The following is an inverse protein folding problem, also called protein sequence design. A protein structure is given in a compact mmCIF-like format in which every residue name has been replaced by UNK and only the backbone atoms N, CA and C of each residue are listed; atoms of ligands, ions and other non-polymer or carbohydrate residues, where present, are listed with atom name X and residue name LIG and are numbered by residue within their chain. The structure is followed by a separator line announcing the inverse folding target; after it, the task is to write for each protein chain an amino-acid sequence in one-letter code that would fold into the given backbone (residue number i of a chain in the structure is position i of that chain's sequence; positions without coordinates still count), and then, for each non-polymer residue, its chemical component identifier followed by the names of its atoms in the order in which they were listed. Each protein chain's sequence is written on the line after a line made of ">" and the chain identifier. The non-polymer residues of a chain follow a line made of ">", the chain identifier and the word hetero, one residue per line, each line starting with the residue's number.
data_IF_717414118076
#
_entry.id   IF_717414118076
#
_cell.length_a   1.000
_cell.length_b   1.000
_cell.length_c   1.000
_cell.angle_alpha   90.00
_cell.angle_beta   90.00
_cell.angle_gamma   90.00
#
_symmetry.space_group_name_H-M   'P 1'
#
loop_
_entity.id
_entity.type
_entity.pdbx_description
1 polymer ?
#
# COMPACT_ATOMS: atom_id res chain seq x y z
N UNK A 1 14.93 -8.22 -21.67
CA UNK A 1 14.00 -8.07 -20.42
C UNK A 1 14.76 -7.69 -19.25
N UNK A 2 14.00 -6.29 -19.14
CA UNK A 2 14.59 -5.59 -17.93
C UNK A 2 14.70 -6.23 -16.60
N UNK A 3 15.55 -5.74 -15.57
CA UNK A 3 15.73 -6.72 -14.68
C UNK A 3 15.15 -6.32 -13.97
N UNK A 4 13.86 -6.98 -13.38
CA UNK A 4 13.02 -6.52 -12.47
C UNK A 4 13.59 -6.76 -10.74
N UNK A 5 13.70 -5.80 -10.16
CA UNK A 5 14.47 -6.20 -8.50
C UNK A 5 13.29 -5.98 -7.70
N UNK A 6 12.69 -6.31 -6.73
CA UNK A 6 12.02 -6.22 -5.68
C UNK A 6 12.54 -6.19 -4.42
N UNK A 7 11.51 -5.52 -3.59
CA UNK A 7 12.13 -5.67 -1.71
C UNK A 7 10.46 -6.29 -1.09
N UNK A 8 10.81 -6.44 -0.42
CA UNK A 8 9.73 -6.47 0.35
C UNK A 8 10.41 -6.85 1.64
N UNK A 9 9.48 -6.19 3.08
CA UNK A 9 9.37 -5.90 4.49
C UNK A 9 8.66 -7.16 5.20
N UNK A 10 9.29 -7.42 6.29
CA UNK A 10 7.85 -8.44 7.27
C UNK A 10 8.77 -7.46 9.15
N UNK A 11 8.11 -7.43 10.07
CA UNK A 11 7.51 -7.26 11.22
C UNK A 11 8.78 -7.69 12.13
N UNK A 12 9.61 -8.75 11.60
CA UNK A 12 10.85 -9.48 11.88
C UNK A 12 9.66 -10.72 13.05
N UNK A 13 10.85 -11.78 13.31
CA UNK A 13 10.53 -12.87 14.37
C UNK A 13 11.62 -12.46 15.90
N UNK A 14 11.58 -13.47 16.49
CA UNK A 14 12.06 -13.40 18.19
C UNK A 14 13.47 -13.87 17.85
N UNK A 15 13.77 -14.53 16.55
CA UNK A 15 14.63 -15.36 15.84
C UNK A 15 16.29 -14.53 15.05
N UNK A 16 15.57 -12.95 14.82
CA UNK A 16 16.36 -12.28 14.37
C UNK A 16 16.36 -12.65 12.94
N UNK A 17 15.68 -13.25 12.45
CA UNK A 17 15.62 -13.95 10.72
C UNK A 17 15.35 -12.64 9.93
N UNK A 18 15.77 -12.46 8.97
CA UNK A 18 16.10 -11.56 7.83
C UNK A 18 14.57 -11.14 7.56
N UNK A 19 14.15 -9.88 7.79
CA UNK A 19 12.74 -9.42 7.50
C UNK A 19 12.86 -8.16 6.43
N UNK A 20 14.21 -7.84 5.47
CA UNK A 20 13.91 -6.79 4.86
C UNK A 20 14.70 -8.06 3.63
N UNK A 21 14.42 -7.70 2.55
CA UNK A 21 15.01 -9.00 1.46
C UNK A 21 14.95 -7.72 -0.09
N UNK A 22 15.78 -8.35 -0.83
CA UNK A 22 16.00 -7.78 -2.47
C UNK A 22 15.86 -8.95 -3.02
N UNK A 23 15.09 -9.47 -4.03
CA UNK A 23 14.85 -9.90 -4.82
C UNK A 23 14.58 -10.55 -6.14
N UNK A 24 14.57 -11.03 -7.06
CA UNK A 24 14.19 -10.93 -8.74
C UNK A 24 13.15 -12.30 -8.48
N UNK A 25 12.06 -12.03 -9.63
CA UNK A 25 11.74 -13.17 -9.83
C UNK A 25 11.93 -13.84 -10.98
N UNK A 26 11.62 -15.09 -11.17
CA UNK A 26 12.36 -15.76 -12.68
C UNK A 26 11.03 -16.05 -13.64
N UNK A 27 11.51 -15.67 -14.66
CA UNK A 27 10.37 -16.41 -15.64
C UNK A 27 9.05 -17.80 -15.03
N UNK A 28 9.25 -18.41 -14.50
CA UNK A 28 8.63 -19.34 -13.77
C UNK A 28 7.70 -19.41 -12.35
N UNK A 29 7.91 -18.00 -11.83
CA UNK A 29 7.69 -17.42 -10.74
C UNK A 29 8.44 -17.29 -9.31
N UNK A 30 9.66 -18.48 -9.58
CA UNK A 30 10.21 -18.44 -8.50
C UNK A 30 10.88 -17.27 -7.92
N UNK A 31 11.06 -17.48 -6.59
CA UNK A 31 11.76 -15.99 -5.74
C UNK A 31 13.29 -16.25 -6.04
N UNK A 32 13.94 -15.08 -6.29
CA UNK A 32 15.17 -15.85 -6.01
C UNK A 32 15.67 -14.54 -4.82
N UNK A 33 16.34 -14.54 -3.90
CA UNK A 33 16.82 -13.82 -3.02
C UNK A 33 18.06 -13.35 -3.52
N UNK A 34 18.43 -11.67 -3.23
CA UNK A 34 19.84 -11.41 -3.69
C UNK A 34 20.30 -10.87 -2.64
N UNK A 35 20.13 -10.26 -1.56
CA UNK A 35 20.43 -9.55 -0.25
C UNK A 35 19.13 -9.77 0.59
N UNK A 36 19.88 -10.15 2.02
CA UNK A 36 18.88 -10.31 2.96
C UNK A 36 19.43 -9.20 4.39
N UNK A 37 18.77 -8.96 5.09
CA UNK A 37 19.19 -7.93 5.85
C UNK A 37 18.18 -8.28 7.14
N UNK A 38 18.98 -8.20 8.44
CA UNK A 38 17.92 -8.07 9.85
C UNK A 38 17.74 -6.71 10.08
N UNK A 39 16.81 -6.71 10.78
CA UNK A 39 16.55 -4.76 11.55
C UNK A 39 15.43 -4.98 12.30
N UNK A 40 15.70 -4.93 13.44
CA UNK A 40 14.73 -4.33 14.84
C UNK A 40 13.53 -3.47 14.31
N UNK A 41 13.06 -2.92 14.90
CA UNK A 41 11.91 -1.86 15.39
C UNK A 41 10.89 -2.33 14.06
N UNK A 42 10.65 -3.48 13.44
CA UNK A 42 9.28 -4.08 13.07
C UNK A 42 9.43 -2.79 11.71
N UNK A 43 9.98 -3.60 10.53
CA UNK A 43 10.06 -2.81 9.15
C UNK A 43 8.36 -3.30 8.80
N UNK A 44 7.64 -2.54 8.15
CA UNK A 44 6.53 -2.88 7.61
C UNK A 44 5.57 -2.10 6.70
N UNK A 45 6.38 -0.88 5.72
CA UNK A 45 5.81 -0.30 4.72
C UNK A 45 7.04 -0.13 3.92
N UNK A 46 6.77 0.02 2.50
CA UNK A 46 7.79 0.78 1.54
C UNK A 46 7.53 1.57 0.35
N UNK A 47 8.32 2.59 0.46
CA UNK A 47 8.20 3.33 -0.86
C UNK A 47 9.28 3.68 -1.37
N UNK A 48 9.29 3.85 -3.05
CA UNK A 48 10.30 4.03 -4.59
C UNK A 48 9.63 5.67 -4.10
N UNK A 49 11.53 6.32 -4.42
CA UNK A 49 11.70 7.81 -5.10
C UNK A 49 12.51 7.33 -6.27
N UNK A 50 12.20 7.12 -7.25
CA UNK A 50 13.30 7.16 -8.56
C UNK A 50 14.00 8.40 -8.63
N UNK A 51 15.29 8.29 -8.94
CA UNK A 51 15.99 9.53 -8.67
C UNK A 51 16.56 9.59 -10.25
N UNK A 52 17.09 8.28 -11.00
CA UNK A 52 17.68 7.83 -12.47
C UNK A 52 16.80 6.38 -12.24
N UNK A 53 17.49 6.18 -13.69
CA UNK A 53 16.81 4.86 -14.35
C UNK A 53 17.90 3.35 -13.29
N UNK A 54 18.56 3.88 -12.85
CA UNK A 54 19.53 2.93 -12.09
C UNK A 54 19.76 3.48 -10.45
N UNK A 55 18.78 4.68 -10.20
CA UNK A 55 19.31 4.71 -8.94
C UNK A 55 17.60 5.13 -8.32
N UNK A 56 17.38 4.28 -7.29
CA UNK A 56 16.69 5.38 -6.34
C UNK A 56 16.84 5.25 -4.79
N UNK A 57 16.25 5.91 -4.08
CA UNK A 57 15.54 5.91 -2.52
C UNK A 57 14.23 5.46 -2.34
N UNK A 58 14.99 4.33 -1.17
CA UNK A 58 13.68 3.76 -0.82
C UNK A 58 13.61 3.93 0.55
N UNK A 59 12.39 4.41 0.91
CA UNK A 59 11.89 4.61 2.44
C UNK A 59 10.79 3.79 3.06
N UNK A 60 11.52 3.32 4.21
CA UNK A 60 10.76 2.19 4.62
C UNK A 60 10.38 3.38 6.52
N UNK A 61 9.28 2.39 6.59
CA UNK A 61 8.61 2.36 7.91
C UNK A 61 9.09 1.32 8.95
N UNK A 62 9.31 1.59 9.66
CA UNK A 62 9.73 1.01 11.31
C UNK A 62 8.94 1.15 11.91
N UNK A 63 7.68 0.54 12.08
CA UNK A 63 6.36 1.09 13.04
C UNK A 63 6.55 0.76 14.64
N UNK A 64 7.51 -0.16 14.70
CA UNK A 64 7.69 0.09 16.58
C UNK A 64 8.27 0.97 16.81
N UNK A 65 9.42 1.75 16.38
CA UNK A 65 10.26 2.52 16.53
C UNK A 65 9.80 3.87 15.94
N UNK A 66 8.55 3.78 15.43
CA UNK A 66 8.63 5.02 14.54
C UNK A 66 8.93 5.93 13.90
N UNK A 67 10.01 5.51 12.79
CA UNK A 67 10.75 5.95 12.16
C UNK A 67 10.87 5.30 10.51
N UNK A 68 11.13 6.35 10.16
CA UNK A 68 11.56 6.72 8.49
C UNK A 68 12.68 6.17 8.37
N UNK A 69 13.20 5.14 7.85
CA UNK A 69 14.62 4.81 7.25
C UNK A 69 15.01 4.97 5.58
N UNK A 70 15.61 5.88 5.60
CA UNK A 70 16.02 6.16 4.01
C UNK A 70 17.19 5.15 3.33
N UNK A 71 17.21 4.20 2.61
CA UNK A 71 17.97 2.91 1.78
C UNK A 71 18.36 4.25 0.46
N UNK A 72 19.73 3.82 -0.23
CA UNK A 72 20.05 3.86 -1.52
C UNK A 72 20.53 2.74 -2.16
N UNK A 73 19.44 2.60 -3.10
CA UNK A 73 19.16 1.40 -4.09
C UNK A 73 20.11 2.25 -5.43
N UNK A 74 21.53 1.39 -5.77
CA UNK A 74 22.64 2.12 -6.18
C UNK A 74 23.75 0.41 -6.43
N UNK A 75 24.15 0.38 -7.67
CA UNK A 75 25.32 -0.83 -8.10
C UNK A 75 24.45 -2.20 -7.14
N UNK A 76 23.32 -2.25 -7.57
CA UNK A 76 22.70 -3.40 -7.15
C UNK A 76 22.89 -4.00 -5.93
N UNK A 77 22.93 -2.97 -4.70
CA UNK A 77 23.25 -3.19 -3.49
C UNK A 77 22.10 -1.91 -2.28
N UNK A 78 21.21 -2.49 -1.92
CA UNK A 78 20.53 -1.43 -1.00
C UNK A 78 21.37 -1.25 0.26
N UNK A 79 21.63 -0.01 0.54
CA UNK A 79 22.46 0.97 1.62
C UNK A 79 21.67 1.67 2.90
N UNK A 80 22.02 1.35 4.00
CA UNK A 80 20.96 2.22 4.43
C UNK A 80 21.81 3.72 4.69
N UNK A 81 21.19 4.81 4.56
CA UNK A 81 22.00 5.98 4.33
C UNK A 81 20.97 6.88 5.95
N UNK A 82 20.18 6.62 6.27
CA UNK A 82 19.30 7.84 7.23
C UNK A 82 18.41 7.20 7.91
N UNK A 83 18.30 7.42 9.18
CA UNK A 83 17.03 7.43 10.03
C UNK A 83 16.38 9.22 10.52
N UNK A 84 15.01 8.99 10.59
CA UNK A 84 14.35 9.77 10.65
C UNK A 84 12.93 9.91 11.53
N UNK A 85 13.52 9.99 13.44
CA UNK A 85 12.58 9.92 13.95
C UNK A 85 10.50 10.64 13.13
N UNK A 86 9.72 10.05 12.85
CA UNK A 86 8.77 10.17 12.06
C UNK A 86 7.76 10.95 13.70
N UNK A 87 7.13 12.21 13.22
CA UNK A 87 6.08 12.88 13.99
C UNK A 87 4.76 12.27 14.49
N UNK A 88 3.97 11.90 15.42
CA UNK A 88 3.36 11.40 15.69
C UNK A 88 3.04 9.81 16.42
N UNK A 89 2.40 8.82 16.19
CA UNK A 89 3.00 7.77 16.65
C UNK A 89 2.07 6.29 15.95
N UNK A 90 2.90 4.94 15.94
CA UNK A 90 2.14 3.81 14.85
C UNK A 90 2.02 4.37 13.54
N UNK A 91 3.44 4.63 13.12
CA UNK A 91 3.51 5.05 11.80
C UNK A 91 2.98 3.82 10.71
N UNK A 92 2.34 4.10 9.70
CA UNK A 92 1.79 2.64 8.82
C UNK A 92 1.96 2.47 7.59
N UNK A 93 1.95 4.11 6.94
CA UNK A 93 1.79 4.17 5.68
C UNK A 93 2.92 5.51 5.33
N UNK A 94 3.31 5.34 3.93
CA UNK A 94 4.09 6.53 3.47
C UNK A 94 3.61 6.62 1.86
N UNK A 95 3.45 8.07 1.26
CA UNK A 95 3.56 7.96 -0.20
C UNK A 95 4.60 9.18 -0.65
N UNK A 96 4.55 9.43 -1.54
CA UNK A 96 5.47 10.50 -1.99
C UNK A 96 4.49 11.83 -2.83
N UNK A 97 4.91 12.80 -2.60
CA UNK A 97 4.04 13.92 -3.74
C UNK A 97 4.48 14.20 -5.21
N UNK A 98 3.83 14.87 -5.39
CA UNK A 98 3.77 14.50 -6.73
C UNK A 98 4.89 15.03 -7.87
N UNK A 99 5.89 16.34 -7.18
CA UNK A 99 7.01 16.58 -7.36
C UNK A 99 8.03 15.66 -6.56
N UNK A 100 8.08 14.60 -5.88
CA UNK A 100 8.94 13.59 -4.99
C UNK A 100 9.82 14.69 -4.38
N UNK A 101 9.71 15.55 -3.87
CA UNK A 101 10.42 16.86 -2.48
C UNK A 101 9.98 16.56 -1.23
N UNK A 102 8.68 15.63 -1.39
CA UNK A 102 8.03 15.43 0.08
C UNK A 102 7.88 13.74 0.36
N UNK A 103 7.63 13.60 1.42
CA UNK A 103 6.57 11.99 1.95
C UNK A 103 6.38 12.55 2.83
N UNK A 104 4.56 12.21 2.43
CA UNK A 104 3.43 12.13 2.93
C UNK A 104 3.09 10.72 4.00
N UNK A 105 2.97 10.85 5.29
CA UNK A 105 3.13 9.75 6.08
C UNK A 105 1.50 9.90 7.31
N UNK A 106 1.47 8.49 7.43
CA UNK A 106 -0.10 8.26 8.81
C UNK A 106 0.40 7.29 9.87
N UNK A 107 0.02 7.81 11.13
CA UNK A 107 -0.04 7.30 11.70
C UNK A 107 -1.12 6.67 12.80
N UNK A 108 -1.32 5.25 12.81
CA UNK A 108 -2.17 4.45 12.70
C UNK A 108 -2.52 5.12 14.50
N UNK A 109 -1.79 5.19 15.35
CA UNK A 109 -2.01 4.72 16.89
C UNK A 109 -2.40 6.56 17.32
N UNK A 110 -1.86 7.57 17.02
CA UNK A 110 -2.14 9.29 17.22
C UNK A 110 -3.23 9.59 16.10
N UNK A 111 -3.46 9.13 15.03
CA UNK A 111 -4.15 9.62 13.73
C UNK A 111 -3.84 10.59 13.01
N UNK A 112 -2.16 11.04 12.96
CA UNK A 112 -2.21 11.96 12.44
C UNK A 112 -1.38 11.87 11.18
N UNK A 113 -1.20 12.90 10.45
CA UNK A 113 -0.74 12.63 9.36
C UNK A 113 0.00 13.55 9.05
N UNK A 114 0.84 13.73 8.11
CA UNK A 114 2.40 14.35 8.18
C UNK A 114 3.09 14.51 6.43
N UNK A 115 3.70 15.62 6.44
CA UNK A 115 4.67 15.79 4.92
C UNK A 115 6.04 16.10 5.94
N UNK A 116 7.28 14.96 5.74
CA UNK A 116 8.67 15.20 5.43
C UNK A 116 9.42 15.66 4.51
N UNK A 117 10.45 16.12 4.76
CA UNK A 117 11.28 16.19 2.88
C UNK A 117 11.70 15.12 2.79
N UNK A 118 12.42 14.91 1.72
CA UNK A 118 12.75 13.64 0.82
C UNK A 118 14.24 13.23 1.70
N UNK A 119 14.72 14.23 2.18
CA UNK A 119 16.28 14.04 2.36
C UNK A 119 15.94 13.84 4.04
N UNK A 120 15.02 13.66 4.83
CA UNK A 120 14.70 13.47 5.83
C UNK A 120 15.07 14.54 7.08
N UNK A 121 15.28 15.84 6.69
CA UNK A 121 16.08 17.23 7.72
C UNK A 121 14.91 17.44 8.41
N UNK A 122 13.38 17.65 7.70
CA UNK A 122 12.85 18.40 8.68
C UNK A 122 11.01 17.87 8.34
N UNK A 123 10.31 18.06 9.38
CA UNK A 123 8.58 18.02 9.19
C UNK A 123 8.58 19.59 8.54
N UNK A 124 7.83 19.12 7.51
CA UNK A 124 6.98 20.68 6.51
C UNK A 124 5.63 20.80 7.22
N UNK A 125 4.73 20.33 7.49
CA UNK A 125 3.81 20.28 8.37
C UNK A 125 3.40 18.95 8.91
N UNK A 126 1.81 18.98 10.09
CA UNK A 126 1.52 17.81 10.78
C UNK A 126 -0.39 18.29 10.70
N UNK A 127 -0.71 17.49 10.65
CA UNK A 127 -2.29 17.46 11.00
C UNK A 127 -2.28 16.58 12.28
N UNK A 128 -2.13 17.20 13.12
CA UNK A 128 -3.38 16.22 14.19
C UNK A 128 -4.26 15.34 13.72
N UNK A 129 -3.85 14.04 14.39
CA UNK A 129 -4.90 13.54 14.23
C UNK A 129 -6.40 13.94 16.20
N UNK A 130 -7.53 13.52 16.16
CA UNK A 130 -8.53 13.55 17.21
C UNK A 130 -8.85 12.62 17.91
N UNK A 131 -9.69 12.70 18.88
CA UNK A 131 -10.26 11.16 19.66
C UNK A 131 -10.49 10.26 18.49
N UNK A 132 -10.69 8.83 18.84
CA UNK A 132 -11.26 7.79 17.77
C UNK A 132 -10.18 7.77 16.34
N UNK A 133 -9.29 8.71 15.68
CA UNK A 133 -8.68 8.59 14.90
C UNK A 133 -7.91 7.76 14.72
N UNK A 134 -7.70 6.87 13.52
CA UNK A 134 -6.74 5.88 13.56
C UNK A 134 -6.52 5.95 11.70
N UNK A 135 -5.52 7.10 11.47
CA UNK A 135 -4.93 7.25 10.46
C UNK A 135 -4.46 6.32 9.94
N UNK A 136 -4.90 5.86 8.41
CA UNK A 136 -4.23 4.26 7.90
C UNK A 136 -3.69 4.79 6.48
N UNK A 137 -4.14 5.53 5.99
CA UNK A 137 -3.60 5.68 4.51
C UNK A 137 -3.22 7.39 4.38
N UNK A 138 -2.55 7.53 3.26
CA UNK A 138 -2.98 8.77 3.02
C UNK A 138 -2.09 8.28 1.34
N UNK A 139 -2.78 9.31 0.43
CA UNK A 139 -2.74 8.90 -0.93
C UNK A 139 -2.49 10.11 -1.86
N UNK A 140 -1.53 9.79 -2.97
CA UNK A 140 -1.65 10.87 -3.91
C UNK A 140 -2.12 10.79 -5.01
N UNK A 141 -2.99 12.22 -5.38
CA UNK A 141 -3.55 12.13 -6.28
C UNK A 141 -2.84 13.22 -7.50
N UNK A 142 -3.52 13.70 -8.50
CA UNK A 142 -2.85 14.23 -9.37
C UNK A 142 -2.70 15.94 -9.03
N UNK A 143 -2.00 16.53 -9.43
CA UNK A 143 -2.57 18.04 -9.45
C UNK A 143 -2.43 18.36 -8.28
N UNK A 144 -1.57 18.10 -7.47
CA UNK A 144 -1.39 17.92 -5.99
C UNK A 144 -2.61 18.01 -4.81
N UNK A 145 -2.73 16.93 -5.34
CA UNK A 145 -4.26 16.64 -4.37
C UNK A 145 -3.85 15.34 -3.23
N UNK A 146 -4.20 15.83 -2.59
CA UNK A 146 -3.94 14.14 -1.32
C UNK A 146 -5.31 13.86 -0.89
N UNK A 147 -5.59 12.52 -0.71
CA UNK A 147 -6.39 12.12 0.01
C UNK A 147 -6.07 11.35 1.27
N UNK A 148 -7.05 11.67 2.81
CA UNK A 148 -6.33 11.29 4.02
C UNK A 148 -7.78 10.70 3.90
N UNK A 149 -7.02 9.01 4.55
CA UNK A 149 -8.22 7.98 4.55
C UNK A 149 -8.17 7.52 6.29
N UNK A 150 -8.84 8.15 6.99
CA UNK A 150 -8.74 7.47 8.80
C UNK A 150 -10.10 6.51 8.70
N UNK A 151 -9.16 5.59 9.43
CA UNK A 151 -9.72 4.24 9.85
C UNK A 151 -11.26 4.39 11.04
N UNK A 152 -10.30 4.70 11.76
CA UNK A 152 -11.02 5.01 12.77
C UNK A 152 -12.08 6.01 12.98
N UNK A 153 -12.41 6.51 12.16
CA UNK A 153 -13.30 8.15 12.17
C UNK A 153 -14.17 7.55 11.13
N UNK A 154 -13.95 6.89 10.31
CA UNK A 154 -14.73 6.31 9.33
C UNK A 154 -14.99 7.70 7.97
N UNK A 155 -13.61 7.69 8.16
CA UNK A 155 -13.42 9.36 7.03
C UNK A 155 -12.37 9.11 5.81
N UNK A 156 -13.09 9.40 4.59
CA UNK A 156 -11.89 10.02 3.67
C UNK A 156 -11.92 11.15 3.04
N UNK A 157 -11.81 12.10 2.94
CA UNK A 157 -11.68 13.45 2.30
C UNK A 157 -10.21 13.61 1.19
N UNK A 158 -10.44 14.76 0.64
CA UNK A 158 -9.49 15.47 0.14
C UNK A 158 -8.22 16.23 0.22
N UNK A 159 -7.63 17.07 0.49
CA UNK A 159 -7.07 18.42 -0.02
C UNK A 159 -6.27 18.40 -0.96
N UNK A 160 -5.89 19.66 -1.20
CA UNK A 160 -4.75 20.44 -1.97
C UNK A 160 -3.73 20.72 -1.32
N UNK A 161 -2.68 19.83 -1.32
CA UNK A 161 -0.73 20.37 -1.05
C UNK A 161 -1.10 21.82 -1.26
N UNK A 162 -0.56 22.45 -0.26
CA UNK A 162 0.41 23.69 -0.47
C UNK A 162 1.73 23.43 0.30
N UNK A 163 2.39 24.47 -0.54
CA UNK A 163 3.62 24.29 -0.56
C UNK A 163 4.54 23.57 1.22
N UNK A 164 4.34 24.70 1.28
CA UNK A 164 4.56 24.02 3.34
C UNK A 164 3.25 23.54 4.25
N UNK A 165 2.11 23.54 3.66
CA UNK A 165 0.66 22.99 4.62
C UNK A 165 -0.08 22.26 3.68
N UNK A 166 -0.91 21.44 4.42
CA UNK A 166 -1.81 21.04 4.30
C UNK A 166 -2.89 21.87 3.60
N UNK A 167 -4.11 22.11 2.54
CA UNK A 167 -4.95 22.70 2.21
C UNK A 167 -6.07 22.84 2.94
N UNK A 168 -7.25 23.46 2.40
CA UNK A 168 -8.13 23.09 2.55
C UNK A 168 -9.08 22.08 2.07
N UNK A 169 -9.99 21.12 2.80
CA UNK A 169 -10.65 19.66 2.13
C UNK A 169 -11.53 20.15 1.53
N UNK A 170 -11.45 19.62 -0.02
CA UNK A 170 -11.91 20.18 -1.16
C UNK A 170 -13.10 19.07 -1.55
N UNK A 171 -13.05 17.88 -1.41
CA UNK A 171 -13.95 16.58 -1.49
C UNK A 171 -13.67 15.52 -0.66
N UNK A 172 -15.49 15.33 0.17
CA UNK A 172 -15.40 14.16 0.75
C UNK A 172 -16.63 13.24 0.40
N UNK A 173 -16.06 11.91 0.79
CA UNK A 173 -16.29 10.62 0.51
C UNK A 173 -17.57 10.18 2.14
N UNK A 174 -18.76 10.10 1.79
CA UNK A 174 -19.92 9.92 2.68
C UNK A 174 -19.82 8.62 2.86
N UNK A 175 -18.22 8.03 3.84
CA UNK A 175 -18.15 6.81 4.65
C UNK A 175 -19.30 6.69 5.87
N UNK A 176 -19.92 5.45 6.14
CA UNK A 176 -20.55 5.55 7.03
C UNK A 176 -20.05 4.99 8.23
N UNK A 177 -20.17 5.26 9.20
CA UNK A 177 -20.02 4.66 10.82
C UNK A 177 -19.45 3.27 10.77
N UNK A 178 -18.43 2.80 11.06
CA UNK A 178 -18.07 1.32 11.26
C UNK A 178 -17.72 0.94 9.81
N UNK A 179 -17.35 1.59 8.74
CA UNK A 179 -17.36 1.36 7.57
C UNK A 179 -16.00 0.55 7.61
N UNK A 180 -15.04 2.06 8.58
CA UNK A 180 -13.31 1.24 8.61
C UNK A 180 -12.25 1.53 7.40
N UNK A 181 -12.43 2.90 6.82
CA UNK A 181 -11.43 2.96 5.17
C UNK A 181 -10.65 2.71 6.11
N UNK A 182 -9.51 1.85 5.02
CA UNK A 182 -8.51 1.20 5.32
C UNK A 182 -7.41 2.09 4.20
N UNK A 183 -8.03 2.33 2.74
CA UNK A 183 -7.33 2.48 1.85
C UNK A 183 -8.17 2.83 0.55
N UNK A 184 -7.90 3.53 -0.10
CA UNK A 184 -8.40 4.50 -1.32
C UNK A 184 -7.27 3.98 -2.78
N UNK A 185 -7.76 3.69 -3.73
CA UNK A 185 -7.20 3.82 -5.17
C UNK A 185 -7.79 4.35 -6.14
N UNK A 186 -7.16 5.27 -6.92
CA UNK A 186 -8.28 5.93 -7.82
C UNK A 186 -7.59 5.48 -8.65
N UNK A 187 -8.96 5.48 -10.12
CA UNK A 187 -8.48 4.83 -11.53
C UNK A 187 -9.53 5.46 -12.26
N UNK A 188 -9.26 5.63 -13.94
CA UNK A 188 -9.79 6.19 -14.94
C UNK A 188 -9.10 8.11 -14.74
N UNK A 189 -8.33 7.80 -14.58
CA UNK A 189 -7.52 9.01 -14.82
C UNK A 189 -8.42 9.99 -13.48
N UNK A 190 -8.40 9.59 -12.27
CA UNK A 190 -9.02 9.85 -10.37
C UNK A 190 -10.46 10.68 -10.86
N UNK A 191 -11.36 9.77 -12.41
CA UNK A 191 -12.70 10.41 -12.19
C UNK A 191 -13.43 9.18 -11.13
N UNK A 192 -12.58 7.74 -10.87
CA UNK A 192 -13.17 7.28 -10.11
C UNK A 192 -12.43 6.45 -8.85
N UNK A 193 -13.08 5.93 -7.94
CA UNK A 193 -12.09 5.90 -6.52
C UNK A 193 -12.81 4.24 -5.93
N UNK A 194 -11.93 3.50 -4.92
CA UNK A 194 -12.70 2.53 -4.88
C UNK A 194 -11.58 2.71 -3.18
N UNK A 195 -12.82 2.28 -1.76
CA UNK A 195 -12.27 2.59 -0.94
C UNK A 195 -12.41 0.88 -0.39
N UNK A 196 -11.45 0.51 0.11
CA UNK A 196 -11.07 -0.29 0.92
C UNK A 196 -11.72 -0.56 2.72
N UNK A 197 -12.85 -0.93 2.51
CA UNK A 197 -13.35 -0.91 3.99
C UNK A 197 -12.96 -2.42 5.08
N UNK A 198 -11.78 -1.90 5.71
CA UNK A 198 -11.58 -3.47 7.09
C UNK A 198 -12.68 -3.73 8.16
N UNK A 199 -12.68 -2.70 8.48
CA UNK A 199 -14.03 -3.28 9.56
C UNK A 199 -14.88 -3.95 9.30
N UNK A 200 -15.56 -3.47 8.01
CA UNK A 200 -16.43 -3.96 7.80
C UNK A 200 -16.68 -5.37 6.35
N UNK A 201 -15.46 -5.48 6.10
CA UNK A 201 -15.08 -6.45 4.91
C UNK A 201 -15.84 -5.83 3.60
N UNK A 202 -15.77 -4.76 3.36
CA UNK A 202 -16.36 -4.48 2.22
C UNK A 202 -15.23 -3.54 1.33
N UNK A 203 -15.87 -3.15 -0.18
CA UNK A 203 -15.43 -2.70 -1.34
C UNK A 203 -16.39 -1.83 -1.42
N UNK A 204 -15.91 -0.23 -1.22
CA UNK A 204 -17.04 0.93 -1.75
C UNK A 204 -16.62 1.45 -2.93
N UNK A 205 -17.37 1.57 -3.94
CA UNK A 205 -17.07 1.97 -5.68
C UNK A 205 -17.32 3.63 -5.32
N UNK A 206 -16.83 4.61 -6.03
CA UNK A 206 -17.29 6.01 -6.10
C UNK A 206 -16.91 6.53 -7.55
N UNK A 207 -18.16 7.56 -8.15
CA UNK A 207 -17.43 8.19 -8.85
C UNK A 207 -17.15 9.71 -8.75
N UNK A 208 -16.39 9.97 -9.11
CA UNK A 208 -15.94 11.89 -8.56
C UNK A 208 -16.56 12.56 -10.07
N UNK A 209 -17.18 13.36 -9.60
CA UNK A 209 -18.24 14.13 -10.60
C UNK A 209 -18.01 16.03 -10.57
N UNK A 210 -18.40 16.57 -11.22
CA UNK A 210 -18.15 17.78 -11.60
C UNK A 210 -19.45 18.11 -11.46
N UNK A 211 -19.74 18.84 -10.13
CA UNK A 211 -21.13 19.93 -10.30
C UNK A 211 -20.85 21.41 -9.53
N UNK A 212 -21.26 21.74 -10.77
CA UNK A 212 -20.93 23.52 -10.63
C UNK A 212 -20.02 23.58 -10.80
N UNK A 213 -18.97 24.56 -9.95
CA UNK A 213 -17.57 24.62 -9.61
C UNK A 213 -17.45 23.59 -8.94
N UNK A 214 -17.71 23.13 -8.40
CA UNK A 214 -17.06 21.84 -6.81
C UNK A 214 -17.34 20.44 -7.74
N UNK A 215 -16.03 19.40 -7.16
CA UNK A 215 -16.41 18.04 -7.11
C UNK A 215 -17.13 17.43 -6.15
N UNK A 216 -18.16 16.36 -6.66
CA UNK A 216 -18.53 15.37 -5.68
C UNK A 216 -18.79 14.19 -5.67
N UNK A 217 -17.84 13.17 -4.76
CA UNK A 217 -17.98 11.78 -4.83
C UNK A 217 -19.36 11.14 -4.44
N UNK A 218 -19.62 10.52 -5.17
CA UNK A 218 -20.87 9.87 -5.03
C UNK A 218 -20.84 7.99 -5.06
N UNK A 219 -21.28 7.85 -4.21
CA UNK A 219 -21.02 6.03 -4.07
C UNK A 219 -22.05 5.39 -5.10
N UNK A 220 -21.31 4.36 -5.97
CA UNK A 220 -22.07 3.66 -6.54
C UNK A 220 -22.35 2.35 -5.90
N UNK A 221 -21.63 1.52 -5.25
CA UNK A 221 -22.11 0.57 -4.46
C UNK A 221 -21.23 0.28 -3.89
N UNK A 222 -21.79 -0.83 -3.01
CA UNK A 222 -20.95 -1.59 -2.16
C UNK A 222 -20.87 -3.37 -2.60
N UNK A 223 -19.89 -3.69 -2.28
CA UNK A 223 -19.50 -5.22 -2.28
C UNK A 223 -18.81 -6.05 -1.10
N UNK A 224 -18.95 -7.11 -0.61
CA UNK A 224 -18.46 -7.73 0.19
C UNK A 224 -17.00 -8.43 -0.60
N UNK A 225 -16.31 -8.25 -0.06
CA UNK A 225 -14.86 -8.56 -0.44
C UNK A 225 -14.47 -10.41 -0.84
N UNK A 226 -15.41 -10.43 -0.16
CA UNK A 226 -15.50 -12.33 0.50
C UNK A 226 -16.75 -12.77 0.39
N UNK A 227 -17.22 -14.12 -0.03
CA UNK A 227 -18.32 -14.68 0.93
C UNK A 227 -18.26 -15.65 2.03
N UNK A 228 -16.90 -15.53 3.01
CA UNK A 228 -16.77 -16.31 3.60
C UNK A 228 -17.70 -15.69 4.86
N UNK A 229 -18.23 -16.32 5.48
CA UNK A 229 -19.25 -16.37 6.97
C UNK A 229 -18.17 -16.56 8.11
N UNK A 230 -17.68 -15.11 8.64
CA UNK A 230 -16.81 -14.85 9.65
C UNK A 230 -16.01 -13.77 9.62
N UNK A 231 -15.18 -13.21 10.84
CA UNK A 231 -14.39 -12.26 10.94
C UNK A 231 -13.39 -11.89 9.32
N UNK A 232 -13.37 -11.17 8.56
CA UNK A 232 -12.67 -10.81 7.50
C UNK A 232 -12.58 -9.12 7.65
N UNK A 233 -11.37 -9.15 7.58
CA UNK A 233 -10.73 -7.56 7.37
C UNK A 233 -9.76 -7.39 6.34
N UNK A 234 -10.05 -7.17 5.02
CA UNK A 234 -9.32 -6.83 3.77
C UNK A 234 -8.18 -6.41 4.08
N UNK A 235 -6.54 -6.28 3.54
CA UNK A 235 -5.68 -6.32 3.65
C UNK A 235 -5.01 -5.05 2.66
N UNK A 236 -4.16 -5.00 2.36
CA UNK A 236 -3.88 -4.25 0.94
C UNK A 236 -4.57 -4.60 -0.50
N UNK A 237 -4.67 -3.36 -1.41
CA UNK A 237 -4.79 -3.80 -2.51
C UNK A 237 -4.25 -3.07 -3.72
N UNK A 238 -4.63 -3.86 -4.75
CA UNK A 238 -3.92 -3.15 -6.38
C UNK A 238 -4.80 -3.82 -7.48
N UNK A 239 -4.78 -2.17 -8.42
CA UNK A 239 -4.87 -2.13 -9.34
C UNK A 239 -4.24 -3.10 -10.85
N UNK A 240 -4.59 -3.88 -11.48
CA UNK A 240 -4.15 -4.08 -12.84
C UNK A 240 -4.86 -3.53 -13.60
N UNK A 241 -3.95 -2.99 -14.60
CA UNK A 241 -4.24 -2.73 -15.96
C UNK A 241 -5.16 -1.55 -15.97
N UNK A 242 -5.97 -1.10 -14.71
CA UNK A 242 -6.73 0.59 -14.60
C UNK A 242 -8.03 -1.00 -14.81
N UNK A 243 -8.25 -2.84 -15.27
CA UNK A 243 -9.21 -3.43 -15.25
C UNK A 243 -9.60 -4.32 -13.97
N UNK A 244 -8.65 -4.37 -13.46
CA UNK A 244 -9.17 -5.48 -12.56
C UNK A 244 -8.46 -4.91 -10.52
N UNK A 245 -9.04 -5.07 -9.77
CA UNK A 245 -8.90 -4.79 -8.75
C UNK A 245 -8.53 -6.17 -7.96
N UNK A 246 -7.21 -5.97 -7.10
CA UNK A 246 -7.20 -7.56 -6.47
C UNK A 246 -7.12 -7.27 -5.13
N UNK A 247 -7.67 -8.08 -4.17
CA UNK A 247 -7.83 -7.32 -2.62
C UNK A 247 -7.66 -8.98 -1.59
N UNK A 248 -6.00 -8.51 -0.84
CA UNK A 248 -5.84 -9.20 0.00
C UNK A 248 -7.41 -9.66 1.04
N UNK A 249 -7.57 -10.69 1.71
CA UNK A 249 -8.50 -10.76 2.69
C UNK A 249 -8.15 -11.96 4.06
N UNK A 250 -7.68 -10.87 4.74
CA UNK A 250 -7.45 -11.23 6.26
C UNK A 250 -8.63 -11.81 7.40
N UNK A 251 -8.64 -13.39 7.60
CA UNK A 251 -9.61 -14.63 8.02
C UNK A 251 -10.16 -14.71 7.25
N UNK A 252 -10.76 -15.22 5.93
CA UNK A 252 -10.64 -15.45 4.81
C UNK A 252 -9.51 -16.26 4.15
N UNK A 253 -8.49 -15.81 4.23
CA UNK A 253 -6.86 -16.31 3.46
C UNK A 253 -7.35 -16.23 2.17
N UNK A 254 -7.83 -15.55 1.84
CA UNK A 254 -7.71 -15.76 -0.13
C UNK A 254 -7.12 -14.27 -0.31
N UNK A 255 -6.94 -14.34 -2.06
CA UNK A 255 -7.07 -13.17 -2.73
C UNK A 255 -8.51 -12.90 -3.54
N UNK A 256 -8.90 -12.02 -3.60
CA UNK A 256 -10.40 -11.76 -4.54
C UNK A 256 -10.36 -10.82 -5.30
N UNK A 257 -10.81 -10.71 -6.92
CA UNK A 257 -10.30 -10.26 -7.99
C UNK A 257 -11.90 -9.70 -8.48
N UNK A 258 -11.78 -8.60 -8.70
CA UNK A 258 -13.39 -7.51 -8.94
C UNK A 258 -12.75 -6.51 -10.56
N UNK A 259 -14.07 -6.79 -11.49
CA UNK A 259 -14.24 -6.37 -12.49
C UNK A 259 -14.15 -4.12 -12.14
N UNK A 260 -13.25 -3.68 -12.18
CA UNK A 260 -13.58 -1.75 -12.37
C UNK A 260 -14.50 -1.12 -13.46
N UNK A 261 -14.11 -1.93 -14.60
CA UNK A 261 -15.27 -1.66 -15.91
C UNK A 261 -16.97 -1.72 -15.17
N UNK A 262 -16.82 -3.08 -15.10
CA UNK A 262 -18.73 -3.49 -14.16
C UNK A 262 -18.76 -2.97 -12.77
N UNK A 263 -18.14 -2.23 -12.27
CA UNK A 263 -18.36 -1.37 -11.00
C UNK A 263 -18.10 -2.60 -10.09
N UNK A 264 -17.40 -3.57 -9.52
CA UNK A 264 -16.86 -4.37 -8.37
C UNK A 264 -17.82 -5.46 -8.73
N UNK A 265 -18.08 -6.18 -10.07
CA UNK A 265 -18.21 -7.30 -10.19
C UNK A 265 -17.16 -8.51 -9.87
N UNK A 266 -17.52 -9.69 -8.86
CA UNK A 266 -16.49 -10.05 -8.91
C UNK A 266 -15.97 -11.09 -9.41
N UNK A 267 -14.94 -11.13 -9.97
CA UNK A 267 -14.53 -12.15 -10.98
C UNK A 267 -13.95 -13.21 -10.82
N UNK A 268 -13.46 -13.30 -9.36
CA UNK A 268 -12.95 -14.90 -8.32
C UNK A 268 -12.35 -14.89 -7.04
N UNK A 269 -12.12 -15.46 -6.23
CA UNK A 269 -11.40 -15.50 -4.98
C UNK A 269 -10.54 -16.81 -4.94
N UNK A 270 -9.04 -16.83 -4.27
CA UNK A 270 -8.33 -18.28 -4.68
C UNK A 270 -7.65 -17.94 -3.38
N UNK A 271 -7.25 -18.97 -2.52
CA UNK A 271 -6.47 -18.74 -1.73
C UNK A 271 -5.36 -18.37 -2.00
N UNK A 272 -4.67 -17.51 -0.68
CA UNK A 272 -3.15 -16.60 -0.86
C UNK A 272 -2.06 -17.26 -0.48
N UNK A 273 -1.80 -18.81 -0.53
CA UNK A 273 -0.50 -19.60 0.08
C UNK A 273 -0.40 -19.27 1.06
N UNK A 274 -0.77 -18.86 2.17
CA UNK A 274 -0.40 -18.15 3.68
C UNK A 274 -1.70 -17.66 4.17
N UNK A 275 -1.37 -17.49 5.50
CA UNK A 275 -2.03 -16.98 6.83
C UNK A 275 -2.23 -14.76 6.30
N UNK A 276 -2.88 -14.33 6.75
CA UNK A 276 -2.95 -13.06 7.15
C UNK A 276 -2.10 -12.21 5.71
N UNK A 277 -3.02 -12.57 4.38
CA UNK A 277 -2.50 -11.73 3.81
C UNK A 277 -2.92 -10.01 3.83
N UNK A 278 -1.73 -9.38 4.30
CA UNK A 278 -1.44 -8.11 4.59
C UNK A 278 -1.16 -7.03 3.57
N UNK A 279 0.07 -7.08 2.93
CA UNK A 279 0.79 -6.42 1.86
C UNK A 279 0.65 -7.35 0.52
N UNK A 280 0.46 -6.47 -0.81
CA UNK A 280 -0.13 -7.04 -2.01
C UNK A 280 0.48 -6.25 -2.73
N UNK A 281 1.40 -6.78 -3.70
CA UNK A 281 1.87 -5.79 -4.83
C UNK A 281 1.06 -6.55 -6.01
N UNK A 282 0.60 -5.77 -7.22
CA UNK A 282 0.79 -6.01 -8.29
C UNK A 282 1.29 -5.23 -9.59
N UNK A 283 1.93 -6.24 -10.32
CA UNK A 283 2.45 -5.35 -11.24
C UNK A 283 2.16 -5.77 -12.95
N UNK A 284 2.57 -4.82 -13.95
CA UNK A 284 1.63 -4.69 -15.11
C UNK A 284 1.75 -6.14 -15.76
N UNK A 285 2.86 -6.53 -15.55
CA UNK A 285 2.96 -8.00 -16.02
C UNK A 285 2.03 -9.18 -15.56
N UNK A 286 1.43 -8.97 -14.61
CA UNK A 286 0.42 -9.44 -14.13
C UNK A 286 1.25 -10.76 -12.89
N UNK A 287 2.44 -10.57 -12.40
CA UNK A 287 2.83 -11.14 -11.33
C UNK A 287 2.33 -10.62 -10.06
N UNK A 288 1.66 -10.96 -9.22
CA UNK A 288 1.42 -10.92 -7.67
C UNK A 288 2.27 -11.13 -6.67
N UNK A 289 2.15 -10.57 -5.53
CA UNK A 289 3.19 -10.54 -4.79
C UNK A 289 2.53 -10.29 -3.64
N UNK A 290 2.34 -11.59 -2.48
CA UNK A 290 1.44 -11.55 -1.82
C UNK A 290 2.13 -11.97 0.07
N UNK A 291 2.17 -10.23 0.90
CA UNK A 291 2.84 -10.97 2.12
C UNK A 291 1.74 -11.21 3.44
N UNK A 292 1.79 -12.77 3.43
CA UNK A 292 1.09 -13.21 4.11
C UNK A 292 1.74 -13.19 5.71
N UNK A 293 1.59 -12.97 6.40
CA UNK A 293 1.84 -11.90 7.89
C UNK A 293 2.09 -12.97 8.83
N UNK A 294 1.05 -13.96 9.39
CA UNK A 294 0.56 -14.57 10.06
C UNK A 294 1.34 -16.24 9.92
N UNK A 295 1.66 -16.56 8.75
CA UNK A 295 2.07 -17.65 8.02
C UNK A 295 3.64 -16.98 7.84
N UNK A 296 4.21 -15.89 8.31
CA UNK A 296 6.17 -15.52 7.72
C UNK A 296 5.80 -16.05 6.29
N UNK A 297 4.96 -15.60 5.15
CA UNK A 297 5.53 -15.86 4.17
C UNK A 297 5.17 -14.66 3.05
N UNK A 298 6.28 -14.49 2.17
CA UNK A 298 6.18 -13.71 0.71
C UNK A 298 5.51 -14.94 -0.40
N UNK A 299 4.46 -14.34 -0.93
CA UNK A 299 4.17 -15.72 -1.93
C UNK A 299 3.99 -15.11 -3.21
N UNK A 300 4.63 -15.80 -4.37
CA UNK A 300 4.31 -15.26 -5.90
C UNK A 300 3.80 -15.67 -6.10
N UNK A 301 2.90 -15.54 -7.01
CA UNK A 301 1.52 -15.52 -7.85
C UNK A 301 2.05 -14.91 -9.52
N UNK A 302 1.16 -15.85 -9.90
CA UNK A 302 1.12 -15.05 -11.90
C UNK A 302 -0.98 -15.21 -12.30
N UNK A 303 -0.93 -13.71 -12.91
CA UNK A 303 -2.60 -14.08 -12.55
C UNK A 303 -2.77 -14.19 -14.68
N UNK A 304 -3.53 -15.29 -14.73
CA UNK A 304 -3.64 -16.06 -16.10
C UNK A 304 -5.26 -14.87 -16.36
N UNK A 305 -4.71 -13.92 -17.65
CA UNK A 305 -6.24 -13.44 -17.61
C UNK A 305 -7.13 -14.28 -18.37
N UNK A 306 -6.63 -14.61 -19.24
CA UNK A 306 -7.73 -16.13 -20.55
C UNK A 306 -8.24 -16.85 -19.67
N UNK A 307 -7.72 -17.64 -18.26
CA UNK A 307 -8.71 -18.43 -17.55
C UNK A 307 -9.13 -17.49 -16.69
N UNK A 308 -9.11 -16.41 -16.13
CA UNK A 308 -8.87 -15.68 -15.06
C UNK A 308 -9.28 -16.48 -13.55
N UNK A 309 -7.69 -16.70 -13.75
CA UNK A 309 -7.41 -17.83 -12.46
C UNK A 309 -5.76 -17.18 -11.94
N UNK A 310 -5.90 -17.19 -10.53
CA UNK A 310 -4.70 -16.50 -9.97
C UNK A 310 -3.92 -18.02 -9.48
N UNK A 311 -2.76 -17.81 -10.21
CA UNK A 311 -1.88 -19.19 -9.96
C UNK A 311 -0.60 -19.35 -9.09
N UNK A 312 -0.03 -20.05 -7.87
CA UNK A 312 0.52 -19.78 -6.79
C UNK A 312 2.07 -20.57 -7.58
N UNK A 313 2.66 -19.65 -7.94
CA UNK A 313 4.24 -20.18 -8.11
C UNK A 313 5.12 -20.44 -7.26
N UNK A 314 5.27 -19.77 -6.27
CA UNK A 314 6.31 -19.84 -5.11
C UNK A 314 6.45 -19.24 -3.76
N UNK A 315 6.87 -19.82 -2.64
CA UNK A 315 6.50 -18.66 -1.76
C UNK A 315 7.96 -19.20 -1.35
N UNK A 316 7.70 -17.98 0.23
CA UNK A 316 9.53 -18.31 0.53
C UNK A 316 9.17 -17.49 2.21
N UNK A 317 10.02 -18.14 3.23
CA UNK A 317 9.54 -17.46 4.22
C UNK A 317 10.31 -16.06 4.96
N UNK A 318 9.15 -15.12 5.07
CA UNK A 318 9.46 -13.59 5.43
C UNK A 318 8.85 -13.65 6.60
N UNK A 319 9.54 -13.69 8.22
CA UNK A 319 8.74 -13.39 9.22
C UNK A 319 8.16 -12.02 9.63
N UNK A 320 6.97 -12.15 9.37
CA UNK A 320 5.77 -10.56 9.67
C UNK A 320 5.89 -10.23 8.29
N UNK A 321 5.85 -10.56 7.02
CA UNK A 321 5.77 -9.97 5.86
C UNK A 321 4.75 -8.80 5.90
N UNK A 322 4.99 -7.52 5.59
CA UNK A 322 4.05 -6.44 5.53
C UNK A 322 3.56 -6.06 4.53
N UNK A 323 4.97 -5.62 3.70
CA UNK A 323 4.94 -4.96 2.50
C UNK A 323 6.08 -5.21 1.48
N UNK A 324 5.67 -5.21 0.39
CA UNK A 324 6.55 -5.55 -0.97
C UNK A 324 5.96 -4.42 -2.48
N UNK A 325 7.26 -4.11 -2.85
CA UNK A 325 7.44 -3.19 -3.93
C UNK A 325 8.54 -3.44 -5.03
N UNK A 326 8.11 -3.66 -6.29
CA UNK A 326 8.96 -3.20 -7.47
C UNK A 326 9.83 -2.34 -7.20
N UNK A 327 10.89 -2.43 -7.59
CA UNK A 327 12.05 -1.18 -7.29
C UNK A 327 12.92 -0.85 -8.82
N UNK A 328 12.88 0.27 -9.53
CA UNK A 328 14.02 0.68 -10.82
C UNK A 328 15.20 -0.50 -11.21
N UNK A 329 14.98 -1.19 -12.44
CA UNK A 329 15.83 -2.07 -12.89
C UNK A 329 17.15 -1.45 -12.90
N UNK A 330 18.34 -2.48 -12.60
CA UNK A 330 19.44 -2.07 -13.08
C UNK A 330 19.91 -3.09 -14.54
N UNK A 331 20.23 -2.12 -15.38
CA UNK A 331 20.37 -2.61 -16.73
C UNK A 331 21.71 -1.87 -17.09
N UNK A 332 22.86 -2.10 -17.46
CA UNK A 332 23.58 -1.35 -18.17
C UNK A 332 23.67 -1.22 -19.29
#
# INVERSE_FOLDING_TARGET
>A
MTEKYFVAVGYGDMGQSSNLIVFKIADNGKIQIKQEFHYDGGPSYLVEKVISDHRSCIYVVFEKTNEIVKFLWENGTLIEEKRFQAPGEGLCHLCLSEDRTMLYGSCYMSGDYFAVDTELTQCIWIKKGQKDSHAHCIYKGKESRIYLVDLGLSSVCRHQQKKKSLGECDLNFPIHAGEGPRQILLWNLEKNAVIINESSGTLSFWKIKQQGTEQQAQRICTRNTTKYIGNNAPGDAGIWNEKILFVGNRGAETISAFSLERLGEKIGEWDCGGKFPRGLFVSDEGIILICCQKSEKLVSCRWDEEKAQLNICDSLNLPGAANVIEITAEEE
#
